data_IF_928448179559
#
_entry.id   IF_928448179559
#
_cell.length_a   1.000
_cell.length_b   1.000
_cell.length_c   1.000
_cell.angle_alpha   90.00
_cell.angle_beta   90.00
_cell.angle_gamma   90.00
#
_symmetry.space_group_name_H-M   'P 1'
#
loop_
_entity.id
_entity.type
_entity.pdbx_description
1 polymer ?
#
# COMPACT_ATOMS: atom_id res chain seq x y z
N UNK A 1 -0.93 -19.07 -19.43
CA UNK A 1 -0.68 -18.04 -19.73
C UNK A 1 -0.91 -17.23 -18.33
N UNK A 2 0.05 -17.39 -17.47
CA UNK A 2 0.23 -17.18 -16.19
C UNK A 2 0.03 -15.09 -16.13
N UNK A 3 -1.04 -14.87 -15.62
CA UNK A 3 -0.82 -13.50 -15.44
C UNK A 3 -0.05 -13.00 -14.50
N UNK A 4 1.10 -12.03 -14.72
CA UNK A 4 1.82 -11.20 -13.81
C UNK A 4 1.12 -11.24 -12.35
N UNK A 5 1.46 -12.03 -11.31
CA UNK A 5 1.11 -11.72 -10.03
C UNK A 5 0.71 -10.56 -9.59
N UNK A 6 0.29 -10.01 -9.79
CA UNK A 6 -0.58 -8.30 -9.65
C UNK A 6 -0.45 -7.92 -7.67
N UNK A 7 0.33 -7.42 -7.73
CA UNK A 7 0.35 -6.77 -6.12
C UNK A 7 -0.47 -6.26 -5.80
N UNK A 8 -1.46 -6.74 -5.04
CA UNK A 8 -2.48 -6.38 -4.54
C UNK A 8 -2.83 -4.59 -3.76
N UNK A 9 -1.51 -4.47 -3.13
CA UNK A 9 -1.07 -2.87 -2.79
C UNK A 9 0.10 -2.47 -3.44
N UNK A 10 0.07 -1.30 -3.80
CA UNK A 10 1.16 -0.89 -4.43
C UNK A 10 1.51 0.50 -3.35
N UNK A 11 2.76 0.86 -2.96
CA UNK A 11 2.97 2.11 -1.85
C UNK A 11 3.75 3.03 -2.65
N UNK A 12 3.77 4.26 -2.57
CA UNK A 12 4.81 5.41 -3.27
C UNK A 12 5.28 6.78 -2.51
N UNK A 13 5.54 7.80 -2.03
CA UNK A 13 5.55 9.22 -1.65
C UNK A 13 5.68 9.85 -2.57
N UNK A 14 4.31 10.42 -2.62
CA UNK A 14 4.14 11.99 -3.23
C UNK A 14 4.02 13.11 -2.41
N UNK A 15 4.58 14.28 -2.37
CA UNK A 15 5.72 15.35 -1.93
C UNK A 15 5.75 14.80 -0.55
N UNK A 16 4.76 15.19 0.64
CA UNK A 16 4.94 14.59 2.11
C UNK A 16 3.75 13.50 2.53
N UNK A 17 3.37 12.82 1.57
CA UNK A 17 2.01 12.06 1.74
C UNK A 17 2.81 10.64 0.89
N UNK A 18 2.74 9.74 2.49
CA UNK A 18 2.56 8.15 1.90
C UNK A 18 1.43 7.72 1.79
N UNK A 19 1.26 7.08 -0.01
CA UNK A 19 0.18 7.36 -0.54
C UNK A 19 0.21 5.20 -0.17
N UNK A 20 -0.78 4.21 -0.25
CA UNK A 20 -0.97 3.22 -0.30
C UNK A 20 -2.14 3.11 -1.79
N UNK A 21 -2.25 2.29 -2.29
CA UNK A 21 -3.32 1.92 -3.42
C UNK A 21 -3.46 0.78 -3.69
N UNK A 22 -4.74 0.24 -3.03
CA UNK A 22 -5.34 -1.53 -2.78
C UNK A 22 -5.69 -1.30 -4.67
N UNK A 23 -5.26 -2.16 -5.28
CA UNK A 23 -5.79 -2.34 -6.90
C UNK A 23 -5.56 -4.26 -6.53
N UNK A 24 -6.86 -4.62 -6.64
CA UNK A 24 -7.47 -6.34 -6.35
C UNK A 24 -8.40 -6.72 -6.94
N UNK A 25 -8.82 -6.52 -8.10
CA UNK A 25 -9.56 -6.19 -8.65
C UNK A 25 -10.69 -7.82 -8.22
N UNK A 26 -11.89 -8.31 -8.30
CA UNK A 26 -12.48 -6.81 -8.98
C UNK A 26 -13.49 -5.97 -8.53
N UNK A 27 -13.16 -6.03 -7.15
CA UNK A 27 -14.24 -5.49 -6.22
C UNK A 27 -13.37 -4.76 -4.71
N UNK A 28 -11.88 -4.98 -4.76
CA UNK A 28 -10.82 -5.04 -3.73
C UNK A 28 -11.32 -5.26 -2.64
N UNK A 29 -11.23 -6.58 -2.87
CA UNK A 29 -11.93 -7.41 -1.14
C UNK A 29 -10.40 -7.71 -1.03
N UNK A 30 -10.16 -7.43 0.36
CA UNK A 30 -9.87 -7.59 1.56
C UNK A 30 -9.57 -8.85 1.98
N UNK A 31 -8.83 -9.94 1.41
CA UNK A 31 -8.74 -11.32 1.31
C UNK A 31 -7.11 -11.00 1.92
N UNK A 32 -7.02 -12.87 2.01
CA UNK A 32 -5.40 -12.60 2.98
C UNK A 32 -4.21 -12.29 2.72
N UNK A 33 -4.35 -12.27 0.82
CA UNK A 33 -3.27 -11.69 0.38
C UNK A 33 -2.82 -9.83 0.77
N UNK A 34 -3.88 -9.39 0.44
CA UNK A 34 -4.53 -7.84 0.80
C UNK A 34 -3.99 -7.52 2.06
N UNK A 35 -4.87 -8.07 2.91
CA UNK A 35 -4.56 -7.81 4.79
C UNK A 35 -3.05 -8.09 4.87
N UNK A 36 -2.44 -9.43 4.14
CA UNK A 36 -0.89 -9.14 4.76
C UNK A 36 0.27 -7.83 3.20
N UNK A 37 -0.42 -7.63 2.76
CA UNK A 37 0.28 -6.39 1.80
C UNK A 37 0.16 -5.63 2.83
N UNK A 38 -0.98 -4.89 2.84
CA UNK A 38 -1.58 -3.63 3.50
C UNK A 38 -1.14 -3.46 5.01
N UNK A 39 -0.31 -4.53 5.82
CA UNK A 39 0.26 -4.61 6.66
C UNK A 39 1.41 -4.23 6.29
N UNK A 40 2.67 -4.61 5.57
CA UNK A 40 3.69 -4.41 4.82
C UNK A 40 3.78 -2.87 4.57
N UNK A 41 2.44 -2.24 4.27
CA UNK A 41 2.55 -1.14 3.55
C UNK A 41 2.10 -0.02 4.63
N UNK A 42 1.76 -0.59 5.51
CA UNK A 42 1.54 0.47 7.06
C UNK A 42 2.75 0.32 7.81
N UNK A 43 3.40 -0.92 7.66
CA UNK A 43 5.17 -0.97 8.44
C UNK A 43 6.05 -0.02 7.69
N UNK A 44 5.75 0.19 6.61
CA UNK A 44 6.73 1.26 5.60
C UNK A 44 6.23 2.72 6.16
N UNK A 45 4.94 2.80 5.97
CA UNK A 45 4.28 4.02 6.22
C UNK A 45 4.73 4.93 7.30
N UNK A 46 4.61 3.59 8.84
CA UNK A 46 4.94 4.02 9.67
C UNK A 46 6.59 4.40 10.07
N UNK A 47 7.47 4.05 9.02
CA UNK A 47 9.11 4.05 8.98
C UNK A 47 9.11 5.66 8.50
N UNK A 48 8.37 6.42 7.73
CA UNK A 48 8.19 7.35 6.52
C UNK A 48 7.91 8.30 7.52
N UNK A 49 7.04 7.73 8.43
CA UNK A 49 6.37 8.93 9.43
C UNK A 49 7.71 9.53 10.03
N UNK A 50 8.07 8.53 10.80
CA UNK A 50 9.39 8.29 12.00
C UNK A 50 10.42 9.01 11.14
N UNK A 51 10.92 8.62 10.18
CA UNK A 51 12.10 9.36 9.35
C UNK A 51 11.89 10.86 9.19
N UNK A 52 10.01 11.10 9.31
CA UNK A 52 9.94 12.75 8.57
C UNK A 52 9.42 12.99 6.84
N UNK A 53 10.09 11.64 6.58
CA UNK A 53 9.24 11.47 4.64
C UNK A 53 8.35 11.86 4.28
N UNK A 54 7.48 11.87 5.41
CA UNK A 54 5.86 11.81 5.36
C UNK A 54 5.50 12.73 6.39
N UNK A 55 4.75 13.92 6.24
CA UNK A 55 3.35 13.48 7.09
C UNK A 55 1.82 13.04 7.60
N UNK A 56 1.44 12.63 6.70
CA UNK A 56 0.33 11.76 6.07
C UNK A 56 0.45 10.65 5.19
N UNK A 57 -0.71 9.88 5.46
CA UNK A 57 -0.64 8.37 5.02
C UNK A 57 -2.71 8.77 4.30
N UNK A 58 -2.14 8.37 2.91
CA UNK A 58 -3.26 8.50 2.14
C UNK A 58 -3.18 6.91 1.46
N UNK A 59 -5.01 6.24 1.77
CA UNK A 59 -5.38 4.88 1.06
C UNK A 59 -6.29 5.67 0.67
N UNK A 60 -6.56 5.03 -0.89
CA UNK A 60 -6.92 4.99 -2.69
C UNK A 60 -7.04 3.58 -2.81
#
# INVERSE_FOLDING_TARGET
MTKPTAMPVRTGLQDRAFVITIDNPPVNVLGQAVRAALLDACDQAAKALGRGEADRVIVT
#
